data_IF_731609036090
#
_entry.id   IF_731609036090
#
_cell.length_a   1.000
_cell.length_b   1.000
_cell.length_c   1.000
_cell.angle_alpha   90.00
_cell.angle_beta   90.00
_cell.angle_gamma   90.00
#
_symmetry.space_group_name_H-M   'P 1'
#
loop_
_entity.id
_entity.type
_entity.pdbx_description
1 polymer ?
#
# COMPACT_ATOMS: atom_id res chain seq x y z
N UNK A 1 0.08 15.53 -19.56
CA UNK A 1 -1.06 15.91 -18.55
C UNK A 1 -1.45 15.03 -17.47
N UNK A 2 -0.93 16.12 -16.05
CA UNK A 2 -1.48 15.68 -15.24
C UNK A 2 -2.90 16.20 -14.43
N UNK A 3 -3.61 15.52 -14.58
CA UNK A 3 -4.98 16.42 -13.58
C UNK A 3 -5.64 15.17 -12.34
N UNK A 4 -5.28 16.84 -11.49
CA UNK A 4 -6.02 16.28 -9.90
C UNK A 4 -7.30 17.17 -9.85
N UNK A 5 -7.83 15.83 -8.66
CA UNK A 5 -9.61 16.17 -8.52
C UNK A 5 -10.37 15.67 -8.94
N UNK A 6 -9.35 14.72 -10.47
CA UNK A 6 -10.61 13.70 -11.13
C UNK A 6 -10.91 12.31 -10.52
N UNK A 7 -11.66 11.75 -10.13
CA UNK A 7 -12.03 10.38 -9.44
C UNK A 7 -12.43 9.18 -10.21
N UNK A 8 -12.44 8.25 -10.83
CA UNK A 8 -12.65 7.51 -11.92
C UNK A 8 -13.73 6.97 -11.16
N UNK A 9 -15.37 7.20 -12.10
CA UNK A 9 -16.29 6.41 -11.74
C UNK A 9 -16.99 5.47 -12.32
N UNK A 10 -16.15 5.20 -13.49
CA UNK A 10 -17.02 4.28 -14.61
C UNK A 10 -16.21 4.14 -15.72
N UNK A 11 -16.50 3.25 -16.65
CA UNK A 11 -15.95 3.52 -17.99
C UNK A 11 -16.75 2.51 -18.53
N UNK A 12 -17.10 3.42 -19.99
CA UNK A 12 -17.65 2.95 -21.25
C UNK A 12 -16.70 2.22 -22.23
N UNK A 13 -17.37 1.20 -22.29
CA UNK A 13 -16.60 0.41 -23.78
C UNK A 13 -17.12 0.72 -24.98
N UNK A 14 -16.53 1.02 -26.02
CA UNK A 14 -16.92 1.41 -27.30
C UNK A 14 -15.76 0.77 -27.98
N UNK A 15 -16.69 0.25 -29.52
CA UNK A 15 -15.93 -0.21 -30.40
C UNK A 15 -14.01 -0.03 -30.39
N UNK A 16 -14.16 1.16 -30.66
CA UNK A 16 -12.90 1.60 -30.85
C UNK A 16 -12.13 2.26 -29.72
N UNK A 17 -12.82 2.54 -28.97
CA UNK A 17 -12.19 3.74 -27.55
C UNK A 17 -12.69 3.10 -25.89
N UNK A 18 -12.41 3.31 -25.09
CA UNK A 18 -13.18 3.54 -24.00
C UNK A 18 -13.35 4.92 -23.63
N UNK A 19 -14.17 5.53 -22.59
CA UNK A 19 -14.58 6.71 -21.82
C UNK A 19 -14.49 6.22 -20.46
N UNK A 20 -13.59 7.07 -20.11
CA UNK A 20 -13.06 6.95 -18.79
C UNK A 20 -14.00 7.79 -18.10
N UNK A 21 -15.28 7.63 -17.18
CA UNK A 21 -16.01 8.46 -16.51
C UNK A 21 -15.49 8.83 -15.36
N UNK A 22 -15.12 10.08 -15.22
CA UNK A 22 -15.08 10.90 -13.75
C UNK A 22 -16.50 11.53 -12.85
N UNK A 23 -15.88 12.36 -11.80
CA UNK A 23 -16.67 12.86 -11.26
C UNK A 23 -17.21 14.37 -11.97
N UNK A 24 -16.24 14.76 -12.61
CA UNK A 24 -16.50 16.10 -13.36
C UNK A 24 -16.40 15.68 -15.17
N UNK A 25 -15.93 15.31 -16.13
CA UNK A 25 -16.13 14.91 -17.30
C UNK A 25 -15.55 13.26 -17.77
N UNK A 26 -16.27 13.24 -19.02
CA UNK A 26 -15.60 11.58 -19.21
C UNK A 26 -14.18 11.92 -20.24
N UNK A 27 -13.37 10.84 -20.71
CA UNK A 27 -11.95 10.94 -21.20
C UNK A 27 -11.85 9.95 -22.24
N UNK A 28 -12.33 10.11 -23.42
CA UNK A 28 -12.62 8.94 -24.75
C UNK A 28 -10.66 8.56 -24.50
N UNK A 29 -10.27 7.29 -24.72
CA UNK A 29 -9.26 7.05 -24.94
C UNK A 29 -9.14 5.40 -25.56
N UNK A 30 -8.38 4.77 -26.34
CA UNK A 30 -7.63 3.90 -26.81
C UNK A 30 -7.54 2.72 -25.65
N UNK A 31 -6.50 3.41 -24.82
CA UNK A 31 -6.15 2.19 -23.78
C UNK A 31 -5.92 3.01 -22.48
N UNK A 32 -6.23 1.72 -21.13
CA UNK A 32 -6.00 2.69 -19.83
C UNK A 32 -5.18 1.97 -19.29
N UNK A 33 -4.54 2.32 -18.18
CA UNK A 33 -3.64 1.82 -17.31
C UNK A 33 -4.33 2.40 -15.97
N UNK A 34 -4.25 0.70 -15.28
CA UNK A 34 -5.07 1.19 -13.41
C UNK A 34 -3.92 1.21 -12.69
N UNK A 35 -2.84 1.91 -12.20
CA UNK A 35 -2.24 2.43 -10.89
C UNK A 35 -2.73 2.87 -9.64
N UNK A 36 -4.21 2.68 -9.45
CA UNK A 36 -4.99 3.69 -8.79
C UNK A 36 -4.42 2.66 -6.93
N UNK A 37 -3.72 2.08 -6.83
CA UNK A 37 -2.69 1.69 -5.43
C UNK A 37 -4.28 1.45 -4.56
N UNK A 38 -4.17 1.78 -3.27
CA UNK A 38 -5.30 1.39 -2.78
C UNK A 38 -6.70 1.29 -2.82
N UNK A 39 -7.18 1.44 -4.23
CA UNK A 39 -8.31 1.34 -5.27
C UNK A 39 -8.12 0.58 -6.14
N UNK A 40 -7.21 0.15 -6.54
CA UNK A 40 -6.63 -0.10 -7.64
C UNK A 40 -7.74 -1.70 -8.00
N UNK A 41 -8.22 -2.47 -7.22
CA UNK A 41 -9.20 -3.84 -6.89
C UNK A 41 -10.84 -3.05 -7.33
N UNK A 42 -10.88 -1.78 -7.00
CA UNK A 42 -12.25 -0.94 -7.76
C UNK A 42 -12.13 -0.56 -8.78
N UNK A 43 -11.33 0.15 -8.73
CA UNK A 43 -10.80 0.64 -10.52
C UNK A 43 -11.24 -0.54 -11.78
N UNK A 44 -10.46 -1.39 -11.37
CA UNK A 44 -10.62 -3.01 -12.26
C UNK A 44 -12.15 -3.43 -12.44
N UNK A 45 -12.91 -4.13 -10.74
CA UNK A 45 -14.39 -3.57 -11.22
C UNK A 45 -15.29 -3.09 -11.64
N UNK A 46 -14.86 -1.32 -12.10
CA UNK A 46 -15.70 -0.53 -12.48
C UNK A 46 -15.75 -0.86 -14.04
N UNK A 47 -14.12 -1.21 -14.61
CA UNK A 47 -13.98 -1.92 -16.13
C UNK A 47 -14.49 -3.19 -16.33
N UNK A 48 -15.52 -3.50 -15.49
CA UNK A 48 -15.51 -4.93 -15.39
C UNK A 48 -14.84 -5.86 -15.79
N UNK A 49 -13.82 -5.79 -14.59
CA UNK A 49 -12.96 -6.77 -14.32
C UNK A 49 -12.60 -7.45 -13.33
N UNK A 50 -12.44 -8.70 -13.51
CA UNK A 50 -12.51 -9.50 -11.76
C UNK A 50 -10.89 -9.32 -11.38
N UNK A 51 -10.91 -8.50 -10.16
CA UNK A 51 -9.18 -8.37 -10.07
C UNK A 51 -8.36 -10.02 -9.30
N UNK A 52 -9.47 -10.77 -9.24
CA UNK A 52 -8.95 -11.95 -8.58
C UNK A 52 -8.19 -11.57 -7.63
N UNK A 53 -8.28 -10.53 -6.75
CA UNK A 53 -7.34 -9.94 -5.40
C UNK A 53 -8.39 -9.33 -4.78
N UNK A 54 -8.51 -8.84 -3.41
CA UNK A 54 -8.81 -7.71 -2.67
C UNK A 54 -7.73 -7.15 -1.93
N UNK A 55 -7.82 -5.47 -1.97
CA UNK A 55 -6.92 -5.09 -1.49
C UNK A 55 -7.42 -4.36 -0.11
N UNK A 56 -6.71 -4.87 1.16
CA UNK A 56 -6.88 -5.00 2.14
C UNK A 56 -5.75 -3.61 2.62
N UNK A 57 -6.29 -3.27 3.43
CA UNK A 57 -5.83 -1.74 4.18
C UNK A 57 -4.66 -2.11 5.25
N UNK A 58 -3.67 -1.82 5.51
CA UNK A 58 -3.06 -1.78 6.56
C UNK A 58 -2.25 -0.96 6.94
N UNK A 59 -2.66 -0.09 7.67
CA UNK A 59 -2.01 1.04 8.62
C UNK A 59 -0.93 0.96 9.25
N UNK A 60 0.33 1.85 8.62
CA UNK A 60 1.90 1.28 10.18
C UNK A 60 1.65 2.60 10.57
N UNK A 61 2.03 2.48 11.69
CA UNK A 61 2.13 4.13 12.51
C UNK A 61 3.41 4.02 12.77
N UNK A 62 3.91 5.29 12.71
CA UNK A 62 5.71 5.92 12.62
C UNK A 62 5.56 6.56 13.90
N UNK A 63 6.76 6.54 14.50
CA UNK A 63 7.49 7.77 15.29
C UNK A 63 8.47 8.38 15.00
N UNK A 64 8.83 9.45 14.94
CA UNK A 64 10.75 10.29 14.49
C UNK A 64 11.01 10.59 16.12
N UNK A 65 12.32 10.52 15.43
CA UNK A 65 13.32 10.76 16.87
C UNK A 65 13.29 12.62 16.91
N UNK A 66 13.16 12.78 18.59
CA UNK A 66 13.51 14.26 18.55
C UNK A 66 14.66 14.51 18.50
N UNK A 67 14.80 15.90 17.94
CA UNK A 67 15.98 16.42 17.71
C UNK A 67 17.46 16.12 18.84
N UNK A 68 17.41 16.15 20.05
CA UNK A 68 18.12 15.00 20.67
C UNK A 68 19.13 13.78 20.28
N UNK A 69 17.49 13.06 19.69
CA UNK A 69 18.31 11.51 19.43
C UNK A 69 18.09 11.28 18.01
N UNK A 70 17.99 12.29 17.08
CA UNK A 70 18.72 11.68 15.76
C UNK A 70 20.19 11.47 15.39
N UNK A 71 20.88 11.60 15.82
CA UNK A 71 22.37 11.30 16.03
C UNK A 71 22.70 10.18 16.44
N UNK A 72 21.92 9.44 17.09
CA UNK A 72 21.97 8.16 17.11
C UNK A 72 21.80 7.04 16.09
N UNK A 73 21.39 7.16 15.20
CA UNK A 73 20.76 6.84 14.01
C UNK A 73 21.78 7.44 12.87
N UNK A 74 22.85 7.33 12.06
CA UNK A 74 24.02 7.60 11.38
C UNK A 74 23.17 7.31 9.43
N UNK A 75 22.16 6.00 9.99
CA UNK A 75 21.90 5.84 7.95
C UNK A 75 20.89 4.71 8.28
N UNK A 76 21.05 3.78 7.62
CA UNK A 76 19.32 2.54 7.91
C UNK A 76 19.70 1.82 8.75
N UNK A 77 18.99 1.52 9.26
CA UNK A 77 18.98 0.53 10.67
C UNK A 77 17.26 -0.36 10.39
N UNK A 78 17.77 -1.56 9.76
CA UNK A 78 16.60 -2.73 9.66
C UNK A 78 16.81 -3.82 10.46
N UNK A 79 16.25 -4.43 11.09
CA UNK A 79 16.08 -5.73 11.78
C UNK A 79 16.14 -7.12 10.39
N UNK A 80 16.75 -7.71 10.91
CA UNK A 80 16.50 -9.24 9.67
C UNK A 80 15.00 -9.46 9.52
N UNK A 81 15.33 -9.61 8.25
CA UNK A 81 13.61 -10.32 7.94
C UNK A 81 13.04 -11.07 8.27
N UNK A 82 12.10 -11.73 8.84
CA UNK A 82 11.74 -13.21 9.41
C UNK A 82 10.82 -13.81 8.18
N UNK A 83 11.06 -14.47 7.13
CA UNK A 83 11.00 -14.36 5.87
C UNK A 83 9.18 -15.55 6.35
N UNK A 84 9.01 -16.04 7.15
CA UNK A 84 7.41 -16.12 8.12
C UNK A 84 6.88 -15.41 7.76
N UNK A 85 6.48 -13.87 7.74
CA UNK A 85 6.14 -12.63 8.22
C UNK A 85 6.60 -11.60 6.49
N UNK A 86 5.82 -11.07 5.99
CA UNK A 86 5.85 -10.04 4.64
C UNK A 86 6.15 -8.66 5.18
N UNK A 87 5.87 -8.84 6.43
CA UNK A 87 6.37 -7.60 6.50
C UNK A 87 7.56 -7.05 7.43
N UNK A 88 8.72 -6.55 6.82
CA UNK A 88 9.66 -5.93 7.86
C UNK A 88 9.57 -5.01 9.17
N UNK A 89 9.57 -5.80 10.50
CA UNK A 89 10.06 -4.88 11.77
C UNK A 89 10.33 -3.67 11.62
N UNK A 90 9.87 -3.08 12.84
CA UNK A 90 10.28 -1.66 12.96
C UNK A 90 11.76 -1.48 12.70
N UNK A 91 11.92 -0.70 12.33
CA UNK A 91 13.26 -0.07 11.62
C UNK A 91 13.35 1.70 11.55
N UNK A 92 14.91 2.22 11.56
CA UNK A 92 15.07 3.21 11.08
C UNK A 92 15.32 4.19 10.20
N UNK A 93 14.93 4.65 9.47
CA UNK A 93 14.90 5.44 8.25
C UNK A 93 15.72 7.27 8.52
N UNK A 94 16.46 7.32 8.18
CA UNK A 94 16.83 8.85 7.96
C UNK A 94 16.42 9.37 6.55
N UNK A 95 15.58 10.25 6.77
CA UNK A 95 14.64 11.43 5.99
C UNK A 95 15.74 11.86 5.02
N UNK A 96 14.97 12.58 3.70
CA UNK A 96 16.16 13.48 3.42
C UNK A 96 15.87 14.75 3.86
N UNK A 97 14.93 15.22 4.06
CA UNK A 97 14.61 16.56 4.94
C UNK A 97 14.95 16.73 6.10
N UNK A 98 16.00 15.94 6.77
CA UNK A 98 16.55 15.83 8.17
C UNK A 98 15.18 14.42 8.80
N UNK A 99 15.96 14.35 10.08
CA UNK A 99 14.68 13.77 10.90
C UNK A 99 14.94 12.17 10.85
N UNK A 100 14.80 11.81 12.03
CA UNK A 100 14.65 9.83 11.37
C UNK A 100 13.25 9.30 12.06
N UNK A 101 12.57 8.67 10.93
CA UNK A 101 11.28 8.10 11.41
C UNK A 101 11.75 6.34 11.73
N UNK A 102 11.15 6.34 12.48
CA UNK A 102 10.94 4.74 13.12
C UNK A 102 9.47 4.27 13.21
N UNK A 103 9.64 2.75 12.88
CA UNK A 103 8.62 2.19 12.50
C UNK A 103 8.19 1.50 11.01
N UNK A 104 7.11 0.90 10.81
CA UNK A 104 6.16 0.87 10.80
C UNK A 104 5.76 -0.26 11.64
N UNK A 105 4.80 -0.69 12.14
CA UNK A 105 3.77 -1.72 12.76
C UNK A 105 3.00 -1.63 11.21
N UNK A 106 1.80 -3.27 11.57
CA UNK A 106 1.46 -3.58 10.84
C UNK A 106 -0.26 -3.65 11.17
N UNK A 107 -0.91 -3.12 11.29
CA UNK A 107 -2.35 -3.10 11.84
C UNK A 107 -3.27 -2.85 10.18
N UNK A 108 -4.53 -3.97 11.24
CA UNK A 108 -5.99 -4.03 9.94
C UNK A 108 -6.12 -2.43 10.16
N UNK A 109 -6.42 -1.85 8.81
CA UNK A 109 -7.47 -0.33 8.96
C UNK A 109 -8.60 -0.95 8.40
N UNK A 110 -9.53 -0.40 9.30
CA UNK A 110 -11.09 0.22 8.97
C UNK A 110 -11.10 1.00 7.84
N UNK A 111 -10.50 1.68 7.38
CA UNK A 111 -10.81 2.25 6.18
C UNK A 111 -9.34 2.64 5.13
N UNK A 112 -9.97 2.81 4.00
CA UNK A 112 -8.52 2.50 2.79
C UNK A 112 -7.54 3.43 3.05
N UNK A 113 -8.22 4.42 3.42
CA UNK A 113 -7.38 5.61 3.53
C UNK A 113 -7.53 6.62 4.94
N UNK A 114 -7.54 5.33 5.85
CA UNK A 114 -7.44 5.09 6.97
C UNK A 114 -6.21 5.85 7.62
N UNK A 115 -5.26 6.94 8.29
CA UNK A 115 -4.60 7.33 8.52
C UNK A 115 -4.03 7.69 10.25
N UNK A 116 -5.67 7.99 11.00
CA UNK A 116 -6.11 7.73 12.08
C UNK A 116 -5.97 6.79 12.68
N UNK A 117 -5.88 6.47 13.92
CA UNK A 117 -6.24 5.71 14.20
C UNK A 117 -7.21 5.01 14.82
N UNK A 118 -8.54 6.09 14.73
CA UNK A 118 -9.74 5.85 15.27
C UNK A 118 -10.94 5.82 13.62
N UNK A 119 -9.73 6.19 12.47
CA UNK A 119 -10.27 6.19 11.13
C UNK A 119 -11.79 5.01 10.97
N UNK A 120 -12.18 5.40 10.46
CA UNK A 120 -13.30 4.17 10.11
C UNK A 120 -14.20 4.68 9.22
N UNK A 121 -14.64 3.70 8.13
CA UNK A 121 -15.57 3.46 6.63
C UNK A 121 -16.06 2.08 7.02
N UNK A 122 -17.78 2.47 7.06
CA UNK A 122 -18.53 1.12 7.07
C UNK A 122 -18.65 0.89 5.33
N UNK A 123 -18.45 1.28 4.42
CA UNK A 123 -17.69 0.73 3.21
C UNK A 123 -16.86 -0.02 3.04
N UNK A 124 -15.51 0.13 3.64
CA UNK A 124 -14.25 -0.18 3.26
C UNK A 124 -14.26 -1.38 4.39
N UNK A 125 -14.75 -1.38 5.68
CA UNK A 125 -14.97 -2.62 6.74
C UNK A 125 -15.79 -3.46 5.98
N UNK A 126 -16.63 -3.38 6.08
CA UNK A 126 -17.61 -4.53 5.11
C UNK A 126 -17.36 -4.84 3.78
N UNK A 127 -16.23 -4.10 2.70
CA UNK A 127 -15.89 -4.93 1.73
C UNK A 127 -14.61 -5.82 2.31
N UNK A 128 -13.66 -5.32 3.52
CA UNK A 128 -12.72 -6.53 3.77
C UNK A 128 -13.18 -7.00 4.16
N UNK A 129 -14.02 -6.99 5.44
CA UNK A 129 -14.68 -8.22 6.51
C UNK A 129 -15.20 -9.19 5.75
N UNK A 130 -16.21 -8.50 4.21
CA UNK A 130 -17.06 -10.27 3.73
C UNK A 130 -16.11 -10.56 2.78
N UNK A 131 -14.96 -10.45 2.49
CA UNK A 131 -14.08 -11.12 1.94
C UNK A 131 -13.60 -12.20 2.41
N UNK A 132 -13.61 -13.75 2.08
CA UNK A 132 -13.30 -14.95 2.74
C UNK A 132 -11.45 -14.88 3.26
N UNK A 133 -10.82 -14.60 2.08
CA UNK A 133 -9.51 -14.41 2.00
C UNK A 133 -9.01 -13.61 3.69
N UNK A 134 -9.64 -12.33 3.76
CA UNK A 134 -9.43 -11.67 5.33
C UNK A 134 -9.65 -12.80 6.20
N UNK A 135 -10.54 -13.66 6.61
CA UNK A 135 -10.76 -14.53 7.63
C UNK A 135 -10.01 -15.72 7.82
N UNK A 136 -9.52 -16.16 6.91
CA UNK A 136 -8.15 -17.08 6.36
C UNK A 136 -7.26 -16.76 6.82
N UNK A 137 -6.76 -15.56 6.41
CA UNK A 137 -5.44 -14.58 6.45
C UNK A 137 -5.36 -14.27 8.48
N UNK A 138 -6.72 -13.94 8.69
CA UNK A 138 -6.91 -13.78 10.11
C UNK A 138 -6.63 -15.33 11.04
N UNK A 139 -7.34 -15.80 10.55
CA UNK A 139 -7.35 -17.31 11.77
C UNK A 139 -5.98 -17.76 11.23
N UNK A 140 -5.31 -17.63 10.26
CA UNK A 140 -3.44 -18.07 10.22
C UNK A 140 -2.95 -16.95 10.66
N UNK A 141 -3.08 -16.00 11.23
CA UNK A 141 -2.01 -15.03 11.90
C UNK A 141 -2.73 -14.74 13.48
N UNK A 142 -3.38 -14.75 13.52
CA UNK A 142 -4.22 -14.05 14.74
C UNK A 142 -3.60 -13.67 15.84
N UNK A 143 -2.58 -14.28 16.82
CA UNK A 143 -1.15 -14.34 17.47
C UNK A 143 -0.65 -12.78 17.52
N UNK A 144 0.01 -12.98 15.88
CA UNK A 144 0.55 -11.74 15.18
C UNK A 144 -0.24 -10.44 15.17
N UNK A 145 -1.26 -10.55 14.63
CA UNK A 145 -2.23 -9.59 14.15
C UNK A 145 -2.77 -8.84 16.04
N UNK A 146 -2.89 -9.85 17.03
CA UNK A 146 -3.31 -9.46 18.30
C UNK A 146 -1.75 -8.62 18.63
N UNK A 147 -0.47 -8.98 18.80
CA UNK A 147 0.79 -8.49 19.20
C UNK A 147 0.97 -6.49 18.56
N UNK A 148 0.23 -6.72 17.02
CA UNK A 148 0.28 -5.86 16.41
C UNK A 148 -0.54 -4.67 16.95
N UNK A 149 -1.70 -5.19 17.21
CA UNK A 149 -2.86 -4.47 17.98
C UNK A 149 -1.83 -3.69 19.04
N UNK A 150 -1.93 -4.65 19.88
CA UNK A 150 -1.34 -3.94 21.26
C UNK A 150 0.04 -3.11 21.41
N UNK A 151 0.59 -3.15 20.00
CA UNK A 151 2.23 -2.08 20.02
C UNK A 151 1.22 -1.07 19.59
N UNK A 152 0.47 -1.11 18.49
CA UNK A 152 -0.33 0.44 17.33
C UNK A 152 -1.04 1.35 18.64
N UNK A 153 -1.36 1.04 19.79
CA UNK A 153 -2.04 1.48 21.31
C UNK A 153 -0.62 1.72 22.31
N UNK A 154 0.28 1.15 22.15
CA UNK A 154 1.15 1.13 23.33
C UNK A 154 2.69 1.65 23.47
N UNK A 155 2.72 2.73 23.37
CA UNK A 155 4.24 3.67 22.88
C UNK A 155 5.46 2.67 23.27
N UNK A 156 4.82 2.43 24.62
CA UNK A 156 5.82 1.66 25.24
C UNK A 156 6.15 0.13 24.93
N UNK A 157 5.60 -0.54 24.55
CA UNK A 157 5.52 -1.87 23.57
C UNK A 157 6.58 -1.38 22.29
N UNK A 158 5.92 -0.20 22.04
CA UNK A 158 6.59 0.02 20.23
C UNK A 158 8.34 0.79 20.43
N UNK A 159 8.29 0.96 21.80
CA UNK A 159 9.83 1.83 21.94
C UNK A 159 10.55 0.39 22.14
N UNK A 160 10.07 -0.72 23.02
CA UNK A 160 10.79 -1.98 23.56
C UNK A 160 11.31 -2.65 22.63
N UNK A 161 10.75 -2.72 21.08
CA UNK A 161 11.05 -3.00 19.99
C UNK A 161 11.95 -2.39 19.22
N UNK A 162 11.72 -1.00 19.40
CA UNK A 162 12.96 0.05 18.85
C UNK A 162 14.33 -0.21 19.51
N UNK A 163 14.53 -0.63 20.76
CA UNK A 163 15.16 -0.77 21.84
C UNK A 163 16.16 -2.17 21.61
N UNK A 164 15.43 -3.01 20.57
CA UNK A 164 16.31 -4.01 20.27
C UNK A 164 17.25 -3.77 19.09
N UNK A 165 17.31 -2.71 18.23
CA UNK A 165 18.08 -1.84 17.67
C UNK A 165 18.97 -0.83 17.98
N UNK A 166 18.39 -0.42 18.65
CA UNK A 166 18.90 1.08 19.69
C UNK A 166 18.57 0.93 21.43
N UNK A 167 19.31 0.24 22.27
CA UNK A 167 19.26 -0.37 23.44
C UNK A 167 18.67 0.72 24.17
N UNK A 168 19.61 2.01 23.81
CA UNK A 168 19.85 3.10 24.48
C UNK A 168 18.95 4.47 24.24
N UNK A 169 17.87 3.62 23.84
CA UNK A 169 16.66 4.80 23.08
C UNK A 169 15.51 5.06 24.20
N UNK A 170 15.37 6.23 24.74
CA UNK A 170 14.21 6.52 25.92
C UNK A 170 13.33 6.71 25.21
N UNK A 171 12.40 6.85 26.33
CA UNK A 171 10.73 7.27 25.35
C UNK A 171 10.41 8.48 24.92
N UNK A 172 10.91 9.12 25.96
CA UNK A 172 10.99 11.07 25.50
C UNK A 172 11.91 11.65 24.30
N UNK A 173 12.45 10.50 23.87
CA UNK A 173 13.41 10.68 22.26
C UNK A 173 12.42 9.97 21.26
N UNK A 174 11.35 10.26 21.30
CA UNK A 174 10.18 9.44 19.88
C UNK A 174 8.81 9.68 20.17
N UNK A 175 8.14 10.75 19.56
CA UNK A 175 7.00 11.49 19.45
C UNK A 175 6.20 11.29 18.47
N UNK A 176 5.42 10.92 17.93
CA UNK A 176 3.91 9.63 17.15
C UNK A 176 4.12 10.82 15.91
N UNK A 177 4.63 10.20 14.63
CA UNK A 177 4.32 11.11 13.32
C UNK A 177 2.96 10.93 12.19
N UNK A 178 3.30 10.95 11.03
CA UNK A 178 1.93 10.38 10.44
C UNK A 178 2.33 8.84 9.80
N UNK A 179 0.94 8.88 10.13
CA UNK A 179 0.64 7.12 9.60
C UNK A 179 0.84 7.07 8.08
N UNK A 180 1.18 5.61 7.80
CA UNK A 180 1.12 5.74 6.23
C UNK A 180 -0.18 4.16 6.28
N UNK A 181 -0.37 3.86 4.87
CA UNK A 181 -1.60 2.98 4.46
C UNK A 181 -1.11 1.84 3.56
N UNK A 182 -0.67 0.85 3.44
CA UNK A 182 -0.22 -0.11 2.98
C UNK A 182 -1.56 -0.90 1.84
N UNK A 183 -1.28 -0.67 0.81
CA UNK A 183 -2.68 -1.87 -0.05
C UNK A 183 -1.84 -2.98 -0.48
N UNK A 184 -2.30 -3.77 0.63
CA UNK A 184 -1.85 -5.03 0.47
C UNK A 184 -2.86 -6.16 -0.30
N UNK A 185 -2.47 -6.46 -1.28
CA UNK A 185 -3.14 -7.54 -2.19
C UNK A 185 -3.36 -8.58 -1.15
N UNK A 186 -4.84 -9.25 -1.19
CA UNK A 186 -5.25 -10.51 -0.24
C UNK A 186 -5.81 -11.40 -1.82
N UNK A 187 -4.88 -12.85 -1.72
CA UNK A 187 -5.85 -13.80 -2.16
C UNK A 187 -7.18 -14.31 -1.79
N UNK A 188 -8.10 -15.45 -2.78
CA UNK A 188 -9.05 -15.81 -1.71
C UNK A 188 -8.71 -17.08 -1.24
N UNK A 189 -7.32 -17.34 -1.15
CA UNK A 189 -6.66 -18.43 -0.14
C UNK A 189 -6.36 -17.88 1.35
N UNK A 190 -6.45 -16.34 1.36
CA UNK A 190 -5.61 -15.84 2.20
C UNK A 190 -4.77 -15.76 2.23
N UNK A 191 -3.93 -15.64 1.06
CA UNK A 191 -2.27 -15.59 0.93
C UNK A 191 -1.93 -14.26 0.73
N UNK A 192 -0.97 -13.45 0.95
CA UNK A 192 -0.72 -12.46 0.56
C UNK A 192 -0.13 -12.20 -0.54
N UNK A 193 0.19 -11.38 -1.22
CA UNK A 193 0.42 -11.25 -2.69
C UNK A 193 1.80 -9.90 -2.79
N UNK A 194 3.00 -10.58 -2.70
CA UNK A 194 4.07 -9.66 -2.84
C UNK A 194 5.07 -9.30 -3.77
N UNK A 195 4.82 -9.71 -5.05
CA UNK A 195 4.96 -9.35 -6.35
C UNK A 195 4.02 -8.82 -7.20
N UNK A 196 4.28 -8.40 -8.34
CA UNK A 196 3.60 -8.10 -9.07
C UNK A 196 2.38 -9.21 -9.61
N UNK A 197 1.44 -8.03 -9.41
CA UNK A 197 0.28 -8.41 -10.12
C UNK A 197 -0.44 -7.57 -10.93
N UNK A 198 -0.20 -8.45 -11.74
CA UNK A 198 -1.24 -7.53 -13.15
C UNK A 198 -2.50 -7.98 -13.94
N UNK A 199 -3.22 -7.47 -14.32
CA UNK A 199 -4.16 -8.21 -14.98
C UNK A 199 -4.20 -7.46 -16.37
N UNK A 200 -4.24 -7.67 -17.74
CA UNK A 200 -4.48 -7.57 -18.66
C UNK A 200 -5.55 -8.08 -20.04
N UNK A 201 -6.14 -6.77 -20.15
CA UNK A 201 -7.62 -6.96 -21.12
C UNK A 201 -6.84 -6.22 -22.50
N UNK A 202 -8.19 -6.57 -23.17
CA UNK A 202 -7.75 -5.88 -24.59
C UNK A 202 -7.35 -4.56 -24.70
N UNK A 203 -8.42 -3.53 -23.99
CA UNK A 203 -7.95 -2.21 -23.83
C UNK A 203 -7.40 -1.55 -22.51
N UNK A 204 -7.04 -2.23 -21.79
CA UNK A 204 -6.90 -2.14 -20.07
C UNK A 204 -5.69 -2.72 -19.41
N UNK A 205 -4.93 -3.03 -18.92
CA UNK A 205 -3.62 -2.93 -18.08
C UNK A 205 -4.33 -2.19 -16.01
N UNK A 206 -4.74 -3.21 -15.50
CA UNK A 206 -4.34 -3.06 -14.10
C UNK A 206 -3.72 -3.42 -12.97
N UNK A 207 -2.85 -2.96 -12.62
CA UNK A 207 -1.60 -3.43 -11.72
C UNK A 207 -1.92 -3.13 -10.37
N UNK A 208 -2.69 -4.19 -10.16
CA UNK A 208 -3.33 -4.54 -8.61
C UNK A 208 -2.02 -4.87 -7.79
N UNK A 209 -1.10 -4.88 -8.00
CA UNK A 209 -0.03 -4.70 -6.85
C UNK A 209 1.71 -4.76 -7.03
N UNK A 210 1.93 -4.14 -6.69
CA UNK A 210 3.64 -3.75 -6.67
C UNK A 210 4.26 -4.07 -5.62
N UNK A 211 5.51 -4.60 -6.15
CA UNK A 211 6.49 -5.18 -5.04
C UNK A 211 6.53 -3.63 -4.23
N UNK A 212 6.89 -3.56 -3.43
CA UNK A 212 7.59 -2.69 -1.82
C UNK A 212 8.83 -3.01 -2.13
N UNK A 213 9.24 -2.08 -1.94
CA UNK A 213 8.97 -0.10 -1.88
C UNK A 213 8.37 0.12 -3.25
N UNK A 214 7.60 0.32 -3.70
CA UNK A 214 7.24 0.84 -4.53
C UNK A 214 7.10 2.05 -4.91
N UNK A 215 7.00 3.37 -3.65
CA UNK A 215 7.06 4.39 -4.08
C UNK A 215 9.05 4.91 -4.65
N UNK A 216 9.77 4.20 -3.63
CA UNK A 216 11.16 4.01 -3.99
C UNK A 216 11.61 3.69 -5.51
N UNK A 217 11.35 2.50 -6.09
CA UNK A 217 11.25 2.13 -7.28
C UNK A 217 10.59 2.67 -8.25
N UNK A 218 9.36 3.66 -8.18
CA UNK A 218 8.53 4.24 -9.12
C UNK A 218 8.84 4.70 -10.39
N UNK A 219 10.06 4.75 -10.87
CA UNK A 219 10.65 5.01 -11.75
C UNK A 219 10.86 3.50 -12.83
N UNK A 220 11.64 2.64 -12.24
CA UNK A 220 11.57 1.28 -13.08
C UNK A 220 10.30 0.49 -12.89
N UNK A 221 9.72 0.67 -11.67
CA UNK A 221 7.97 0.38 -11.96
C UNK A 221 7.11 0.50 -13.25
N UNK A 222 7.24 2.08 -13.40
CA UNK A 222 6.85 2.50 -14.52
C UNK A 222 7.32 2.25 -16.00
N UNK A 223 8.56 2.07 -16.07
CA UNK A 223 9.36 1.38 -16.92
C UNK A 223 9.14 0.22 -17.43
N UNK A 224 9.01 -0.75 -16.28
CA UNK A 224 8.42 -1.97 -16.82
C UNK A 224 6.68 -2.23 -16.81
N UNK A 225 5.92 -1.23 -16.37
CA UNK A 225 4.83 -1.62 -16.71
C UNK A 225 4.85 -0.61 -18.01
N UNK A 226 5.28 0.24 -18.65
CA UNK A 226 5.34 0.97 -19.68
C UNK A 226 5.31 0.37 -21.01
N UNK A 227 6.85 -0.59 -20.89
CA UNK A 227 7.64 -1.45 -21.81
C UNK A 227 6.30 -2.67 -21.85
N UNK A 228 5.46 -3.25 -20.67
CA UNK A 228 4.55 -4.29 -20.85
C UNK A 228 3.31 -3.39 -21.98
N UNK A 229 2.75 -2.36 -21.61
CA UNK A 229 1.67 -1.51 -22.11
C UNK A 229 1.88 -1.53 -24.02
N UNK A 230 3.73 -1.09 -23.91
CA UNK A 230 3.68 -0.54 -25.66
C UNK A 230 3.61 -2.61 -26.35
N UNK A 231 3.99 -3.23 -25.86
CA UNK A 231 3.94 -4.78 -26.32
C UNK A 231 2.65 -5.02 -25.97
N UNK A 232 2.05 -5.11 -25.29
CA UNK A 232 0.52 -5.08 -25.18
C UNK A 232 -0.26 -4.85 -26.15
N UNK A 233 -0.42 -3.49 -25.80
CA UNK A 233 -1.08 -2.72 -26.71
C UNK A 233 -0.50 -2.88 -28.68
N UNK A 234 0.25 -2.84 -28.65
CA UNK A 234 0.81 -2.55 -30.47
C UNK A 234 1.35 -1.59 -30.74
N UNK A 235 1.65 -0.47 -29.25
CA UNK A 235 2.65 0.74 -29.88
C UNK A 235 3.56 0.84 -30.34
N UNK A 236 3.56 1.78 -31.55
CA UNK A 236 5.06 2.14 -31.94
C UNK A 236 5.95 2.54 -31.04
N UNK A 237 7.01 2.04 -30.78
CA UNK A 237 8.11 3.39 -29.74
C UNK A 237 8.20 4.53 -31.07
N UNK A 238 7.95 5.34 -30.25
CA UNK A 238 8.59 7.24 -30.54
C UNK A 238 10.10 6.74 -31.05
N UNK A 239 10.41 6.47 -31.89
CA UNK A 239 11.69 7.52 -32.49
C UNK A 239 12.39 9.01 -31.64
#
# INVERSE_FOLDING_TARGET
>A
KVLTGYEVTGFEKHDFYTKVVTNQRGFSTKYVINCAGLQCDRVARLDRVDPGVRIIPFRGDYYELSDAAKDKVKGLIYPVPDPAFPFLGVHFTRMIGGGVECGPNAVFSFKREGYGKTDFSLKDSWESLAYWGTWRMFMKNWLYGLGEYRRAFSKKLFLRDLQRLIPSLASDEIEPCKAGVRAQALGPKGQLIDDFFIKRERNSIHVLNAPSPAATASLAIGEHISEMAIKHFGLAEKE
#
